data_IF_191883492498
#
_entry.id   IF_191883492498
#
_cell.length_a   1.000
_cell.length_b   1.000
_cell.length_c   1.000
_cell.angle_alpha   90.00
_cell.angle_beta   90.00
_cell.angle_gamma   90.00
#
_symmetry.space_group_name_H-M   'P 1'
#
loop_
_entity.id
_entity.type
_entity.pdbx_description
1 polymer ?
#
# COMPACT_ATOMS: atom_id res chain seq x y z
N UNK A 1 -12.54 -25.42 11.46
CA UNK A 1 -11.95 -25.29 10.11
C UNK A 1 -10.38 -25.95 9.78
N UNK A 2 -11.00 -26.02 7.81
CA UNK A 2 -9.97 -27.06 7.52
C UNK A 2 -9.06 -26.12 7.23
N UNK A 3 -7.34 -26.61 6.94
CA UNK A 3 -6.23 -25.84 6.63
C UNK A 3 -6.43 -25.50 4.86
N UNK A 4 -7.68 -25.64 4.28
CA UNK A 4 -7.83 -25.50 2.92
C UNK A 4 -9.02 -23.96 3.23
N UNK A 5 -10.00 -24.18 3.88
CA UNK A 5 -10.55 -23.11 4.28
C UNK A 5 -10.30 -21.96 4.76
N UNK A 6 -8.87 -22.28 5.54
CA UNK A 6 -8.07 -21.22 6.54
C UNK A 6 -7.48 -20.20 4.84
N UNK A 7 -6.95 -21.15 4.02
CA UNK A 7 -6.04 -20.31 2.86
C UNK A 7 -6.51 -19.70 2.16
N UNK A 8 -8.11 -20.17 1.76
CA UNK A 8 -8.97 -19.73 0.90
C UNK A 8 -9.55 -18.40 1.58
N UNK A 9 -9.96 -18.03 2.88
CA UNK A 9 -10.07 -16.78 3.70
C UNK A 9 -9.27 -16.03 3.46
N UNK A 10 -7.92 -16.18 3.47
CA UNK A 10 -6.57 -15.36 4.02
C UNK A 10 -6.74 -14.79 2.54
N UNK A 11 -6.90 -15.68 1.35
CA UNK A 11 -6.53 -14.97 -0.17
C UNK A 11 -7.58 -13.88 -0.10
N UNK A 12 -9.16 -14.70 0.32
CA UNK A 12 -9.93 -13.35 -0.21
C UNK A 12 -9.51 -12.17 0.41
N UNK A 13 -9.16 -12.14 1.38
CA UNK A 13 -9.35 -11.28 2.67
C UNK A 13 -8.19 -10.17 2.08
N UNK A 14 -6.47 -11.20 1.12
CA UNK A 14 -5.90 -10.44 0.74
C UNK A 14 -6.32 -9.71 -0.71
N UNK A 15 -7.87 -10.32 -1.25
CA UNK A 15 -8.11 -9.82 -2.54
C UNK A 15 -8.79 -8.66 -2.12
N UNK A 16 -9.50 -8.35 -1.09
CA UNK A 16 -10.27 -7.22 -0.88
C UNK A 16 -9.49 -6.13 0.05
N UNK A 17 -8.32 -6.56 0.16
CA UNK A 17 -7.49 -5.55 0.55
C UNK A 17 -6.50 -4.46 -0.36
N UNK A 18 -6.26 -5.60 -1.54
CA UNK A 18 -5.47 -5.80 -2.99
C UNK A 18 -6.94 -3.98 -3.56
N UNK A 19 -8.06 -4.95 -3.52
CA UNK A 19 -9.01 -4.15 -4.65
C UNK A 19 -9.10 -2.84 -3.86
N UNK A 20 -9.48 -2.47 -2.42
CA UNK A 20 -9.36 -0.99 -1.84
C UNK A 20 -8.16 -0.04 -1.74
N UNK A 21 -7.00 -0.88 -1.92
CA UNK A 21 -5.78 -0.17 -2.91
C UNK A 21 -5.84 0.48 -3.97
N UNK A 22 -6.28 -0.25 -4.93
CA UNK A 22 -6.61 -0.19 -6.51
C UNK A 22 -7.72 0.67 -6.52
N UNK A 23 -8.91 0.77 -5.93
CA UNK A 23 -9.36 2.03 -5.60
C UNK A 23 -9.07 3.21 -5.12
N UNK A 24 -8.43 3.09 -4.53
CA UNK A 24 -7.97 4.05 -3.67
C UNK A 24 -9.15 4.67 -2.59
N UNK A 25 -10.02 3.45 -1.78
CA UNK A 25 -10.68 3.76 -0.96
C UNK A 25 -10.83 3.10 0.56
N UNK A 26 -10.44 4.26 1.42
CA UNK A 26 -9.95 4.32 2.58
C UNK A 26 -10.58 3.25 3.60
N UNK A 27 -12.00 3.69 3.57
CA UNK A 27 -12.90 2.84 4.18
C UNK A 27 -13.40 1.60 3.61
N UNK A 28 -13.09 0.71 2.57
CA UNK A 28 -12.62 -0.23 2.49
C UNK A 28 -11.64 -1.10 2.93
N UNK A 29 -10.62 -0.08 2.47
CA UNK A 29 -9.39 -0.44 3.41
C UNK A 29 -9.71 -1.05 4.74
N UNK A 30 -9.81 0.20 5.15
CA UNK A 30 -9.90 -0.09 6.78
C UNK A 30 -11.32 -1.44 7.03
N UNK A 31 -12.40 -1.86 6.38
CA UNK A 31 -13.04 -2.66 6.44
C UNK A 31 -12.76 -4.15 6.25
N UNK A 32 -11.69 -4.02 5.15
CA UNK A 32 -10.59 -5.03 4.96
C UNK A 32 -9.69 -5.82 6.09
N UNK A 33 -9.04 -4.62 6.10
CA UNK A 33 -8.11 -4.93 7.56
C UNK A 33 -8.28 -5.82 8.40
N UNK A 34 -8.01 -6.89 9.43
CA UNK A 34 -8.82 -7.35 10.57
C UNK A 34 -8.39 -6.68 11.50
N UNK A 35 -7.46 -4.99 11.80
CA UNK A 35 -7.59 -4.47 12.90
C UNK A 35 -7.42 -2.77 11.90
N UNK A 36 -8.71 -2.11 11.97
CA UNK A 36 -8.18 -0.57 11.34
C UNK A 36 -7.17 0.11 12.30
N UNK A 37 -6.86 -0.13 13.19
CA UNK A 37 -5.89 0.55 13.99
C UNK A 37 -4.78 1.09 13.44
N UNK A 38 -4.38 -0.44 12.17
CA UNK A 38 -2.93 -0.43 11.54
C UNK A 38 -2.97 0.64 10.70
N UNK A 39 -4.23 1.23 10.16
CA UNK A 39 -3.64 2.32 9.25
C UNK A 39 -3.89 3.47 9.52
N UNK A 40 -2.81 4.54 9.34
CA UNK A 40 -1.86 4.07 8.26
C UNK A 40 -0.12 3.26 8.10
N UNK A 41 -0.07 3.35 9.58
CA UNK A 41 1.04 3.10 10.01
C UNK A 41 1.55 1.81 10.61
N UNK A 42 0.62 0.85 11.02
CA UNK A 42 0.93 -0.55 11.27
C UNK A 42 1.17 -1.24 10.09
N UNK A 43 1.78 -2.18 10.67
CA UNK A 43 2.09 -3.53 9.82
C UNK A 43 0.47 -4.15 9.01
N UNK A 44 0.16 -4.41 8.18
CA UNK A 44 -0.78 -5.34 8.27
C UNK A 44 -0.31 -6.67 7.43
N UNK A 45 -1.37 -7.29 6.81
CA UNK A 45 -0.93 -8.61 6.49
C UNK A 45 0.70 -8.56 5.45
N UNK A 46 1.15 -10.37 5.98
CA UNK A 46 2.35 -10.59 5.90
C UNK A 46 3.08 -10.72 4.26
N UNK A 47 1.77 -10.12 3.71
CA UNK A 47 1.89 -10.09 1.78
C UNK A 47 1.67 -9.02 1.34
N UNK A 48 1.25 -7.68 2.33
CA UNK A 48 1.04 -6.39 1.74
C UNK A 48 1.84 -5.53 2.58
N UNK A 49 2.57 -6.10 4.11
CA UNK A 49 3.20 -5.02 4.99
C UNK A 49 3.03 -3.92 5.31
N UNK A 50 3.44 -2.86 4.88
CA UNK A 50 3.55 -1.39 5.10
C UNK A 50 2.69 -0.58 4.21
N UNK A 51 1.52 -0.32 4.66
CA UNK A 51 0.26 0.27 4.36
C UNK A 51 0.58 1.40 3.17
N UNK A 52 1.62 2.33 3.41
CA UNK A 52 2.44 3.37 2.55
C UNK A 52 3.06 2.79 1.11
N UNK A 53 3.63 2.06 1.39
CA UNK A 53 4.67 1.63 0.43
C UNK A 53 3.71 0.59 -0.63
N UNK A 54 2.77 -0.36 -0.22
CA UNK A 54 2.32 -0.79 -0.74
C UNK A 54 0.98 -0.16 -1.65
N UNK A 55 0.16 1.24 -1.40
CA UNK A 55 -0.09 2.68 -1.80
C UNK A 55 0.95 3.08 -2.93
N UNK A 56 1.94 2.92 -3.10
CA UNK A 56 3.23 3.36 -3.87
C UNK A 56 3.41 1.86 -4.92
N UNK A 57 2.84 1.19 -4.65
CA UNK A 57 2.30 0.04 -5.78
C UNK A 57 1.23 0.29 -6.40
N UNK A 58 0.06 -0.31 -5.94
CA UNK A 58 -1.05 -0.48 -5.95
C UNK A 58 -2.02 0.65 -6.65
N UNK A 59 -2.01 1.59 -6.04
CA UNK A 59 -3.21 2.70 -5.77
C UNK A 59 -2.56 4.12 -6.36
N UNK A 60 -3.70 5.07 -7.05
CA UNK A 60 -3.58 6.26 -7.64
C UNK A 60 -3.30 7.62 -6.38
N UNK A 61 -2.16 8.36 -7.18
CA UNK A 61 -1.58 8.95 -6.18
C UNK A 61 -2.58 9.81 -5.29
N UNK A 62 -3.96 10.29 -5.63
CA UNK A 62 -4.39 10.77 -4.83
C UNK A 62 -4.83 10.28 -3.27
N UNK A 63 -5.00 8.98 -3.38
CA UNK A 63 -4.76 7.82 -1.91
C UNK A 63 -3.45 7.77 -1.16
N UNK A 64 -2.83 7.82 -1.95
CA UNK A 64 -1.30 8.10 -1.13
C UNK A 64 -1.59 9.59 -0.70
N UNK A 65 -1.97 10.83 -0.79
CA UNK A 65 -2.05 11.80 -0.11
C UNK A 65 -2.99 11.84 0.44
N UNK A 66 -4.29 11.22 0.52
CA UNK A 66 -5.12 10.81 1.98
C UNK A 66 -4.32 10.32 2.80
N UNK A 67 -3.73 9.06 2.64
CA UNK A 67 -2.87 8.50 3.80
C UNK A 67 -1.90 9.44 4.28
N UNK A 68 -1.26 10.23 3.98
CA UNK A 68 -0.09 11.16 4.34
C UNK A 68 -0.93 12.47 4.99
N UNK A 69 -2.32 12.80 4.39
CA UNK A 69 -3.30 13.43 5.09
C UNK A 69 -3.73 13.03 6.61
N UNK A 70 -4.03 11.91 6.56
CA UNK A 70 -4.22 11.15 7.81
C UNK A 70 -3.03 10.45 8.87
N UNK A 71 -1.91 11.14 8.58
CA UNK A 71 -0.54 10.75 9.20
C UNK A 71 0.12 9.35 8.98
N UNK A 72 0.21 9.20 7.80
CA UNK A 72 1.34 7.93 7.20
C UNK A 72 2.77 8.42 7.55
N UNK A 73 3.11 8.13 7.76
CA UNK A 73 4.94 8.30 7.91
C UNK A 73 5.73 8.17 6.59
N UNK A 74 5.93 9.37 6.04
CA UNK A 74 6.75 9.03 4.67
C UNK A 74 8.17 8.58 5.45
N UNK A 75 8.72 7.91 6.11
CA UNK A 75 10.03 8.24 6.58
C UNK A 75 10.14 6.40 7.32
N UNK A 76 8.49 5.93 7.53
CA UNK A 76 8.57 4.82 8.86
C UNK A 76 9.22 3.57 7.52
N UNK A 77 10.15 2.82 7.96
CA UNK A 77 10.67 1.88 7.40
C UNK A 77 9.86 0.56 6.99
N UNK A 78 9.67 0.03 6.02
CA UNK A 78 9.20 -0.89 5.53
C UNK A 78 9.76 -2.20 5.79
N UNK A 79 9.31 -3.25 5.93
CA UNK A 79 9.91 -4.88 6.04
C UNK A 79 11.40 -4.81 5.61
N UNK A 80 11.43 -4.76 4.19
CA UNK A 80 13.04 -4.31 3.58
C UNK A 80 13.84 -3.29 4.19
N UNK A 81 13.27 -2.89 5.79
CA UNK A 81 14.26 -1.67 5.78
C UNK A 81 14.44 0.01 5.19
N UNK A 82 13.69 -0.15 4.04
CA UNK A 82 13.50 0.83 3.16
C UNK A 82 12.75 1.89 3.46
N UNK A 83 12.76 3.11 3.26
CA UNK A 83 11.47 3.64 3.78
C UNK A 83 10.95 4.27 2.34
N UNK A 84 9.79 4.79 2.10
CA UNK A 84 8.78 4.56 1.28
C UNK A 84 9.11 5.55 0.47
N UNK A 85 10.33 6.14 -0.21
CA UNK A 85 10.88 6.82 -1.34
C UNK A 85 11.55 6.08 -1.72
N UNK A 86 12.05 4.66 -1.59
CA UNK A 86 12.60 3.64 -2.21
C UNK A 86 11.48 2.91 -3.18
N UNK A 87 10.19 2.86 -2.59
CA UNK A 87 9.36 1.86 -3.37
C UNK A 87 8.80 3.25 -4.81
N UNK A 88 9.21 4.33 -4.49
CA UNK A 88 8.89 5.25 -5.14
C UNK A 88 9.35 5.33 -6.91
N UNK A 89 10.91 5.68 -6.24
CA UNK A 89 11.93 5.30 -7.54
C UNK A 89 12.24 3.99 -8.17
N UNK A 90 11.68 3.04 -7.46
CA UNK A 90 11.37 1.40 -8.00
C UNK A 90 10.53 1.52 -9.24
N UNK A 91 9.36 2.48 -8.99
CA UNK A 91 8.24 2.81 -10.17
C UNK A 91 8.65 3.16 -11.21
N UNK A 92 9.75 4.71 -11.53
CA UNK A 92 10.30 5.04 -12.17
C UNK A 92 10.80 4.30 -13.73
N UNK A 93 11.35 3.65 -12.87
CA UNK A 93 12.16 2.35 -14.71
C UNK A 93 10.84 1.89 -15.83
N UNK A 94 11.58 2.14 -16.45
CA UNK A 94 10.85 1.76 -17.43
C UNK A 94 11.32 0.25 -17.55
N UNK A 95 10.36 -0.72 -17.12
CA UNK A 95 10.74 -2.16 -17.29
C UNK A 95 9.54 -2.69 -18.76
N UNK A 96 10.23 -3.84 -19.08
CA UNK A 96 9.23 -3.80 -20.50
C UNK A 96 8.54 -5.49 -19.62
N UNK A 97 6.81 -4.87 -19.84
CA UNK A 97 5.65 -5.51 -19.32
C UNK A 97 5.57 -4.90 -18.34
N UNK A 98 5.89 -4.36 -17.27
CA UNK A 98 5.62 -2.95 -15.74
C UNK A 98 4.33 -1.88 -16.13
N UNK A 99 3.55 -1.52 -16.07
CA UNK A 99 2.75 -0.83 -16.00
C UNK A 99 3.46 0.85 -15.57
N UNK A 100 3.77 1.40 -16.32
CA UNK A 100 4.61 2.70 -15.64
C UNK A 100 3.92 3.92 -15.38
N UNK A 101 3.89 4.35 -13.54
CA UNK A 101 3.58 5.43 -13.21
C UNK A 101 4.12 6.51 -13.76
N UNK A 102 2.98 7.30 -14.00
CA UNK A 102 3.50 8.87 -14.81
C UNK A 102 3.10 10.08 -13.93
N UNK A 103 3.24 9.48 -12.93
CA UNK A 103 3.03 10.20 -11.61
C UNK A 103 4.50 10.60 -10.49
N UNK A 104 5.75 9.71 -10.46
CA UNK A 104 6.53 9.17 -9.89
C UNK A 104 6.79 10.88 -9.50
N UNK A 105 7.12 11.41 -10.17
CA UNK A 105 7.49 12.95 -9.59
C UNK A 105 6.65 14.02 -8.41
N UNK A 106 5.14 13.97 -8.70
CA UNK A 106 4.49 13.87 -7.50
C UNK A 106 4.44 13.20 -6.50
N UNK A 107 4.78 11.88 -6.56
CA UNK A 107 4.73 10.98 -5.60
C UNK A 107 6.21 11.29 -4.75
N UNK A 108 7.14 11.54 -5.59
CA UNK A 108 8.44 12.16 -4.63
C UNK A 108 8.62 13.47 -3.75
N UNK A 109 7.49 14.47 -4.25
CA UNK A 109 7.23 15.40 -4.01
C UNK A 109 6.15 15.51 -2.46
N UNK A 110 5.35 14.20 -2.67
CA UNK A 110 4.65 14.28 -1.00
C UNK A 110 5.51 13.82 -0.35
N UNK A 111 6.13 12.87 -0.36
CA UNK A 111 7.06 12.23 0.67
C UNK A 111 7.87 13.01 1.17
N UNK A 112 8.43 13.97 0.57
CA UNK A 112 9.70 14.56 1.07
C UNK A 112 8.95 16.28 1.25
N UNK A 113 7.78 16.01 1.49
CA UNK A 113 7.00 17.71 2.00
C UNK A 113 6.87 17.85 3.35
#
# INVERSE_FOLDING_TARGET
MTPEEERCAEAEKLERIDEAFRRGDLDALRAAVGDPSVVPNGRMDDTVGSCLVYAIYRSPLAFIRSLLEIGADPNAPADDGFPPLIAALSCARDAPGAARRTDVDEILRVLLA
#
